data_IF_379068230552
#
_entry.id   IF_379068230552
#
_cell.length_a   1.000
_cell.length_b   1.000
_cell.length_c   1.000
_cell.angle_alpha   90.00
_cell.angle_beta   90.00
_cell.angle_gamma   90.00
#
_symmetry.space_group_name_H-M   'P 1'
#
loop_
_entity.id
_entity.type
_entity.pdbx_description
1 polymer ?
#
# COMPACT_ATOMS: atom_id res chain seq x y z
N UNK A 1 7.21 -15.51 -11.39
CA UNK A 1 8.25 -15.65 -11.14
C UNK A 1 8.30 -15.38 -9.93
N UNK A 2 9.39 -15.91 -9.26
CA UNK A 2 9.44 -15.51 -7.83
C UNK A 2 9.99 -14.31 -7.89
N UNK A 3 9.39 -13.15 -6.80
CA UNK A 3 9.94 -11.64 -6.86
C UNK A 3 11.28 -11.85 -5.72
N UNK A 4 11.95 -10.48 -6.09
CA UNK A 4 12.91 -10.79 -4.66
C UNK A 4 13.54 -9.12 -4.09
N UNK A 5 12.88 -9.02 -3.20
CA UNK A 5 13.23 -7.53 -2.09
C UNK A 5 14.48 -8.20 -1.16
N UNK A 6 14.81 -6.95 -1.51
CA UNK A 6 16.07 -6.61 0.01
C UNK A 6 15.89 -5.87 0.72
N UNK A 7 15.48 -5.70 2.32
CA UNK A 7 15.16 -5.39 3.60
C UNK A 7 16.37 -5.34 4.32
N UNK A 8 17.17 -4.13 4.77
CA UNK A 8 18.34 -4.16 5.71
C UNK A 8 19.33 -5.10 5.67
N UNK A 9 19.74 -5.31 4.28
CA UNK A 9 20.74 -5.95 3.78
C UNK A 9 20.23 -7.79 3.70
N UNK A 10 19.07 -7.79 3.89
CA UNK A 10 18.77 -8.82 3.79
C UNK A 10 17.64 -9.30 2.56
N UNK A 11 17.77 -10.66 2.29
CA UNK A 11 16.77 -10.94 0.78
C UNK A 11 15.67 -11.88 1.41
N UNK A 12 14.74 -11.55 0.82
CA UNK A 12 13.46 -12.35 0.80
C UNK A 12 12.96 -12.63 -0.82
N UNK A 13 12.06 -14.02 -0.55
CA UNK A 13 11.39 -14.16 -1.62
C UNK A 13 10.05 -14.19 -1.60
N UNK A 14 9.23 -13.56 -2.69
CA UNK A 14 7.75 -14.29 -2.70
C UNK A 14 7.49 -14.82 -3.75
N UNK A 15 6.84 -15.82 -3.40
CA UNK A 15 6.21 -16.59 -4.43
C UNK A 15 4.89 -17.51 -3.89
N UNK A 16 3.56 -17.63 -4.62
CA UNK A 16 2.55 -18.13 -4.37
C UNK A 16 1.81 -18.02 -3.04
N UNK A 17 2.03 -16.66 -2.78
CA UNK A 17 1.10 -15.98 -1.31
C UNK A 17 1.96 -16.43 -0.08
N UNK A 18 3.48 -17.02 -0.35
CA UNK A 18 4.38 -17.34 0.82
C UNK A 18 5.52 -15.95 1.03
N UNK A 19 6.32 -16.05 1.81
CA UNK A 19 7.38 -15.71 1.78
C UNK A 19 8.83 -16.67 2.17
N UNK A 20 9.43 -16.29 1.48
CA UNK A 20 10.85 -17.32 2.25
C UNK A 20 12.40 -15.66 1.97
N UNK A 21 13.09 -16.45 3.82
CA UNK A 21 13.95 -15.39 4.30
C UNK A 21 14.76 -16.73 5.02
N UNK A 22 15.85 -16.24 5.17
CA UNK A 22 17.49 -16.60 6.04
C UNK A 22 17.16 -16.01 7.03
N UNK A 23 16.53 -15.08 7.30
CA UNK A 23 16.20 -13.93 8.84
C UNK A 23 15.04 -14.37 8.93
N UNK A 24 14.81 -14.85 10.10
CA UNK A 24 13.55 -15.42 10.75
C UNK A 24 12.63 -14.14 11.31
N UNK A 25 13.62 -12.87 12.17
CA UNK A 25 12.84 -12.05 12.31
C UNK A 25 12.40 -11.32 10.78
N UNK A 26 13.08 -11.03 10.21
CA UNK A 26 12.59 -10.37 8.39
C UNK A 26 11.53 -11.08 7.97
N UNK A 27 11.49 -12.51 8.19
CA UNK A 27 10.59 -13.59 7.75
C UNK A 27 9.07 -13.11 8.27
N UNK A 28 9.47 -13.22 9.93
CA UNK A 28 7.97 -13.42 10.51
C UNK A 28 7.13 -11.57 10.22
N UNK A 29 7.96 -10.16 10.10
CA UNK A 29 7.75 -9.09 9.78
C UNK A 29 7.33 -9.39 7.91
N UNK A 30 7.35 -9.86 7.45
CA UNK A 30 7.07 -10.08 5.75
C UNK A 30 5.98 -10.96 6.07
N UNK A 31 5.63 -12.13 6.73
CA UNK A 31 4.21 -13.03 7.31
C UNK A 31 3.12 -11.83 7.52
N UNK A 32 3.99 -10.89 8.09
CA UNK A 32 2.64 -10.18 9.22
C UNK A 32 1.32 -9.13 7.68
N UNK A 33 2.42 -9.09 6.56
CA UNK A 33 1.52 -8.65 5.80
C UNK A 33 1.32 -9.44 4.20
N UNK A 34 1.70 -10.70 4.51
CA UNK A 34 1.28 -12.27 3.30
C UNK A 34 0.29 -11.52 2.75
N UNK A 35 -0.09 -11.87 1.33
CA UNK A 35 -1.48 -12.18 0.90
C UNK A 35 -1.61 -13.06 0.14
N UNK A 36 -2.01 -14.14 0.62
CA UNK A 36 -2.18 -15.66 0.03
C UNK A 36 -3.05 -15.89 -1.28
N UNK A 37 -3.94 -14.39 -1.66
CA UNK A 37 -4.41 -14.28 -2.79
C UNK A 37 -3.33 -13.80 -4.05
N UNK A 38 -2.60 -13.41 -3.69
CA UNK A 38 -1.11 -12.68 -4.69
C UNK A 38 -0.55 -14.14 -5.18
N UNK A 39 -1.54 -14.59 -6.34
CA UNK A 39 -0.79 -15.56 -7.06
C UNK A 39 0.10 -16.02 -8.50
N UNK A 40 -0.80 -14.37 -8.89
CA UNK A 40 -0.21 -14.04 -10.34
C UNK A 40 1.16 -12.90 -10.66
N UNK A 41 1.96 -13.36 -11.51
CA UNK A 41 3.17 -12.47 -11.06
C UNK A 41 3.21 -11.27 -11.16
N UNK A 42 1.73 -10.04 -11.39
CA UNK A 42 1.64 -9.07 -11.43
C UNK A 42 1.11 -8.42 -9.90
N UNK A 43 0.10 -9.85 -9.12
CA UNK A 43 -0.03 -9.32 -8.35
C UNK A 43 1.38 -9.75 -7.24
N UNK A 44 2.14 -10.86 -7.29
CA UNK A 44 3.20 -11.05 -6.74
C UNK A 44 4.45 -9.64 -6.45
N UNK A 45 4.40 -9.08 -7.95
CA UNK A 45 4.66 -8.23 -7.75
C UNK A 45 4.56 -6.92 -6.86
N UNK A 46 3.42 -6.77 -7.09
CA UNK A 46 2.84 -5.46 -6.57
C UNK A 46 2.71 -6.27 -5.14
N UNK A 47 2.55 -6.82 -4.60
CA UNK A 47 2.57 -7.53 -3.09
C UNK A 47 3.88 -6.99 -2.67
N UNK A 48 5.40 -7.66 -3.07
CA UNK A 48 6.55 -7.30 -3.15
C UNK A 48 6.93 -6.22 -2.67
N UNK A 49 6.30 -5.63 -4.05
CA UNK A 49 7.06 -3.75 -4.00
C UNK A 49 6.26 -2.94 -3.02
N UNK A 50 4.86 -3.75 -2.54
CA UNK A 50 4.31 -2.87 -1.21
C UNK A 50 5.07 -3.11 0.14
N UNK A 51 5.31 -4.56 0.14
CA UNK A 51 6.26 -4.75 1.71
C UNK A 51 7.59 -4.61 1.33
N UNK A 52 8.55 -4.29 0.72
CA UNK A 52 9.55 -3.47 0.02
C UNK A 52 8.99 -1.77 0.37
N UNK A 53 8.45 -1.16 0.17
CA UNK A 53 8.48 0.04 0.13
C UNK A 53 7.83 0.49 1.68
N UNK A 54 7.01 0.05 2.41
CA UNK A 54 6.65 -0.24 3.74
C UNK A 54 7.91 -0.20 4.19
N UNK A 55 8.88 -0.96 4.71
CA UNK A 55 10.00 -1.49 5.32
C UNK A 55 11.01 -0.16 4.44
N UNK A 56 11.29 0.07 3.30
CA UNK A 56 12.33 0.90 3.17
C UNK A 56 13.23 0.16 2.65
N UNK A 57 12.94 -0.91 1.76
CA UNK A 57 14.07 -1.66 1.10
C UNK A 57 13.61 -1.22 -0.37
N UNK A 58 14.93 -2.48 -1.35
CA UNK A 58 14.28 -2.32 -2.85
C UNK A 58 13.85 -3.91 -2.83
N UNK A 59 13.86 -3.41 -5.00
CA UNK A 59 12.80 -4.57 -5.18
C UNK A 59 14.01 -5.01 -6.16
N UNK A 60 14.05 -6.30 -6.92
CA UNK A 60 14.92 -6.67 -7.78
C UNK A 60 14.10 -6.38 -9.28
N UNK A 61 14.91 -6.05 -10.14
CA UNK A 61 14.08 -5.26 -11.73
C UNK A 61 14.84 -5.58 -12.28
N UNK A 62 15.22 -6.61 -13.18
CA UNK A 62 15.93 -7.12 -14.28
C UNK A 62 17.11 -7.46 -13.47
N UNK A 63 18.44 -7.10 -13.82
CA UNK A 63 19.68 -7.59 -13.03
C UNK A 63 19.86 -6.61 -11.54
N UNK A 64 19.40 -5.52 -11.80
CA UNK A 64 19.66 -4.80 -10.33
C UNK A 64 18.78 -4.54 -9.17
N UNK A 65 18.84 -3.81 -8.70
CA UNK A 65 18.00 -3.54 -7.24
C UNK A 65 17.40 -1.93 -7.27
N UNK A 66 15.65 -1.72 -7.26
CA UNK A 66 15.62 -0.44 -7.24
C UNK A 66 14.73 -0.31 -6.01
N UNK A 67 14.98 1.36 -5.61
CA UNK A 67 14.33 1.62 -4.61
C UNK A 67 12.74 1.33 -4.98
N UNK A 68 11.96 0.52 -3.66
CA UNK A 68 11.07 0.56 -3.54
C UNK A 68 10.01 2.12 -2.97
N UNK A 69 8.86 2.03 -3.54
CA UNK A 69 8.88 3.75 -3.01
C UNK A 69 7.65 3.68 -2.34
N UNK A 70 7.92 4.25 -0.70
CA UNK A 70 6.57 4.21 -0.21
C UNK A 70 5.22 3.85 -0.15
N UNK A 71 4.48 3.09 0.15
CA UNK A 71 3.24 3.25 0.19
C UNK A 71 2.86 4.58 0.35
N UNK A 72 1.11 4.59 -0.85
CA UNK A 72 0.85 5.34 0.00
C UNK A 72 -0.31 5.39 1.43
N UNK A 73 -0.63 6.15 1.70
CA UNK A 73 -1.01 6.21 3.38
C UNK A 73 -2.13 5.46 2.94
N UNK A 74 -3.18 4.26 3.58
CA UNK A 74 -4.42 3.52 3.38
C UNK A 74 -5.39 4.18 4.17
N UNK A 75 -5.04 5.35 5.06
CA UNK A 75 -5.83 6.37 5.69
C UNK A 75 -5.91 7.40 5.31
N UNK A 76 -6.46 8.49 5.13
CA UNK A 76 -6.11 9.98 4.65
C UNK A 76 -7.09 10.58 6.12
N UNK A 77 -6.56 11.91 6.24
CA UNK A 77 -7.21 12.61 6.92
C UNK A 77 -9.04 13.62 6.24
N UNK A 78 -9.17 13.26 5.03
CA UNK A 78 -10.22 13.49 4.25
C UNK A 78 -11.63 12.51 4.30
N UNK A 79 -10.53 11.20 4.67
CA UNK A 79 -11.36 9.77 4.98
C UNK A 79 -12.29 10.27 6.09
N UNK A 80 -12.13 11.00 6.86
CA UNK A 80 -12.62 11.77 8.38
C UNK A 80 -13.70 13.05 8.33
N UNK A 81 -13.61 14.00 7.61
CA UNK A 81 -13.96 14.58 7.34
C UNK A 81 -15.45 14.86 7.24
N UNK A 82 -16.09 15.50 7.85
CA UNK A 82 -17.38 15.50 7.26
C UNK A 82 -17.41 15.92 5.87
N UNK A 83 -18.33 14.97 5.41
CA UNK A 83 -18.81 15.58 3.68
C UNK A 83 -19.52 17.06 3.86
N UNK A 84 -18.81 17.88 3.29
CA UNK A 84 -19.28 18.89 2.77
C UNK A 84 -20.69 19.41 2.47
N UNK A 85 -21.57 19.26 3.33
CA UNK A 85 -22.87 19.51 2.83
C UNK A 85 -23.06 21.03 1.82
N UNK A 86 -23.34 21.11 0.92
CA UNK A 86 -23.29 22.29 0.13
C UNK A 86 -24.22 22.70 1.26
N UNK A 87 -23.75 23.80 2.06
CA UNK A 87 -24.87 24.83 2.77
C UNK A 87 -25.61 25.40 1.30
N UNK A 88 -26.67 25.22 1.22
CA UNK A 88 -27.81 25.62 0.05
C UNK A 88 -28.25 27.13 1.34
N UNK A 89 -27.00 27.84 0.65
CA UNK A 89 -27.43 29.39 1.12
C UNK A 89 -28.50 29.83 -0.16
N UNK A 90 -29.65 29.78 0.74
CA UNK A 90 -31.00 29.71 -0.22
C UNK A 90 -30.97 31.38 -0.13
N UNK A 91 -30.97 31.60 -1.62
CA UNK A 91 -31.69 32.92 -2.06
C UNK A 91 -33.01 33.08 -2.00
N UNK A 92 -33.60 31.97 -1.84
CA UNK A 92 -35.10 31.78 -1.56
C UNK A 92 -35.47 31.97 -0.38
N UNK A 93 -34.55 32.25 0.93
CA UNK A 93 -34.95 33.15 2.15
C UNK A 93 -35.24 33.98 2.31
N UNK A 94 -35.66 34.71 1.29
CA UNK A 94 -35.76 36.23 0.96
C UNK A 94 -37.51 37.15 -0.12
N UNK A 95 -37.57 35.78 -0.10
CA UNK A 95 -39.26 35.85 -0.90
C UNK A 95 -40.20 35.50 0.21
N UNK A 96 -39.94 34.81 1.42
CA UNK A 96 -40.72 34.71 2.31
C UNK A 96 -41.55 35.70 3.67
N UNK A 97 -41.12 36.72 3.39
CA UNK A 97 -41.58 38.25 3.58
C UNK A 97 -42.02 39.56 2.81
N UNK A 98 -42.86 38.99 2.33
CA UNK A 98 -44.37 39.98 2.24
C UNK A 98 -45.10 39.38 1.45
N UNK A 99 -46.74 39.92 1.88
CA UNK A 99 -48.07 39.55 1.76
C UNK A 99 -48.24 38.28 2.52
#
# INVERSE_FOLDING_TARGET
MPVKIRIYGKEAVFTRGCWTCEDESLLAMLESLADPRAVTEVEEHAHALYAAGRYGGVIAVGEGWEAAPHPAPEIRLEDFAPARQPERAGWLSFLRRRK
#
